data_IF_053198944984
#
_entry.id   IF_053198944984
#
_cell.length_a   1.000
_cell.length_b   1.000
_cell.length_c   1.000
_cell.angle_alpha   90.00
_cell.angle_beta   90.00
_cell.angle_gamma   90.00
#
_symmetry.space_group_name_H-M   'P 1'
#
loop_
_entity.id
_entity.type
_entity.pdbx_description
1 polymer ?
#
# COMPACT_ATOMS: atom_id res chain seq x y z
N UNK A 1 12.34 14.99 7.38
CA UNK A 1 12.94 14.46 5.87
C UNK A 1 13.87 13.19 6.74
N UNK A 2 14.28 12.60 8.18
CA UNK A 2 14.97 11.96 8.33
C UNK A 2 14.86 10.59 7.71
N UNK A 3 13.69 9.92 7.57
CA UNK A 3 12.93 9.04 7.09
C UNK A 3 12.25 9.05 6.10
N UNK A 4 12.65 9.49 4.57
CA UNK A 4 11.53 9.91 4.10
C UNK A 4 10.82 9.14 3.41
N UNK A 5 11.63 7.78 3.51
CA UNK A 5 10.84 6.01 3.13
C UNK A 5 10.96 5.44 4.10
N UNK A 6 9.56 4.65 4.15
CA UNK A 6 9.00 3.13 4.66
C UNK A 6 8.80 2.23 3.85
N UNK A 7 8.69 0.78 4.37
CA UNK A 7 8.37 -0.17 3.75
C UNK A 7 7.43 -0.89 4.82
N UNK A 8 7.21 -0.18 5.90
CA UNK A 8 5.85 -0.90 6.57
C UNK A 8 4.63 -0.07 5.59
N UNK A 9 3.32 -0.87 6.74
CA UNK A 9 2.25 -0.38 5.93
C UNK A 9 0.90 -1.26 6.50
N UNK A 10 -0.63 -0.92 6.53
CA UNK A 10 -1.33 -1.32 6.94
C UNK A 10 -2.53 -1.77 6.28
N UNK A 11 -3.12 -2.24 6.06
CA UNK A 11 -4.48 -2.94 5.36
C UNK A 11 -5.19 -1.97 5.03
N UNK A 12 -5.60 -0.86 5.07
CA UNK A 12 -6.27 0.66 4.37
C UNK A 12 -5.22 1.00 3.89
N UNK A 13 -3.53 0.85 3.90
CA UNK A 13 -2.88 1.49 3.05
C UNK A 13 -3.24 0.53 1.40
N UNK A 14 -3.17 -0.82 1.82
CA UNK A 14 -3.40 -1.97 1.08
C UNK A 14 -4.32 -1.61 -0.10
N UNK A 15 -5.42 -1.66 0.65
CA UNK A 15 -6.84 -1.55 0.20
C UNK A 15 -7.21 -0.46 -0.37
N UNK A 16 -6.61 1.18 -0.28
CA UNK A 16 -6.81 2.18 -0.76
C UNK A 16 -5.87 2.47 -2.30
N UNK A 17 -4.26 1.43 -2.42
CA UNK A 17 -3.97 1.80 -3.33
C UNK A 17 -4.65 0.14 -4.61
N UNK A 18 -4.84 -1.09 -3.74
CA UNK A 18 -5.87 -1.76 -4.91
C UNK A 18 -7.77 -1.32 -5.39
N UNK A 19 -7.60 -0.45 -4.57
CA UNK A 19 -9.25 0.17 -4.84
C UNK A 19 -8.84 1.46 -6.25
N UNK A 20 -7.76 1.88 -6.45
CA UNK A 20 -7.25 2.83 -7.54
C UNK A 20 -6.58 2.25 -8.38
N UNK A 21 -6.03 1.39 -8.17
CA UNK A 21 -4.89 0.88 -9.61
C UNK A 21 -5.14 -0.40 -9.94
N UNK A 22 -5.96 -1.17 -9.03
CA UNK A 22 -6.61 -2.89 -9.20
C UNK A 22 -5.49 -3.74 -9.11
N UNK A 23 -5.32 -5.13 -9.47
CA UNK A 23 -4.45 -5.82 -8.56
C UNK A 23 -4.20 -6.67 -10.63
N UNK A 24 -2.83 -7.43 -9.96
CA UNK A 24 -1.81 -7.97 -11.78
C UNK A 24 -1.43 -9.16 -10.61
N UNK A 25 -1.59 -10.07 -11.20
CA UNK A 25 -1.32 -11.50 -10.80
C UNK A 25 0.49 -11.82 -10.70
N UNK A 26 0.67 -12.65 -10.03
CA UNK A 26 2.27 -12.76 -9.77
C UNK A 26 2.81 -12.95 -11.35
N UNK A 27 2.13 -13.81 -12.26
CA UNK A 27 2.73 -14.44 -13.67
C UNK A 27 3.16 -13.49 -14.59
N UNK A 28 1.88 -12.26 -13.90
CA UNK A 28 1.96 -11.04 -15.11
C UNK A 28 3.08 -9.93 -14.91
N UNK A 29 3.46 -10.18 -13.65
CA UNK A 29 4.60 -9.20 -12.80
C UNK A 29 5.57 -10.06 -11.92
N UNK A 30 6.46 -10.87 -12.36
CA UNK A 30 6.89 -11.72 -11.43
C UNK A 30 7.87 -10.88 -10.22
N UNK A 31 8.15 -11.42 -9.39
CA UNK A 31 9.07 -10.75 -8.39
C UNK A 31 10.73 -10.46 -8.74
N UNK A 32 11.03 -9.48 -8.74
CA UNK A 32 12.30 -9.19 -9.02
C UNK A 32 13.65 -9.58 -8.03
N UNK A 33 14.69 -9.29 -8.32
CA UNK A 33 15.84 -9.60 -7.83
C UNK A 33 15.92 -7.78 -6.19
N UNK A 34 15.74 -7.16 -6.83
CA UNK A 34 15.13 -6.02 -6.05
C UNK A 34 14.21 -5.80 -5.33
N UNK A 35 12.71 -6.44 -5.88
CA UNK A 35 11.34 -6.27 -4.92
C UNK A 35 11.79 -7.50 -3.65
N UNK A 36 12.52 -8.68 -3.73
CA UNK A 36 13.08 -9.36 -3.04
C UNK A 36 14.24 -8.92 -1.73
N UNK A 37 14.92 -7.60 -1.85
CA UNK A 37 16.45 -7.15 -1.44
C UNK A 37 16.15 -5.52 -1.89
N UNK A 38 15.48 -5.09 -1.85
CA UNK A 38 14.52 -3.09 -1.13
C UNK A 38 15.89 -2.87 -0.95
N UNK A 39 16.87 -3.26 -0.32
CA UNK A 39 17.69 -1.95 0.20
C UNK A 39 18.23 -1.02 -0.22
N UNK A 40 19.07 -1.55 -1.37
CA UNK A 40 20.09 -0.72 -2.11
C UNK A 40 18.86 0.91 -2.93
N UNK A 41 18.18 -0.49 -3.48
CA UNK A 41 16.97 0.77 -4.30
C UNK A 41 16.14 1.65 -3.35
N UNK A 42 15.65 1.40 -1.75
CA UNK A 42 15.40 2.03 -1.15
C UNK A 42 16.14 3.47 -0.44
N UNK A 43 17.67 2.97 -0.35
CA UNK A 43 18.74 3.66 -0.16
C UNK A 43 18.93 5.43 -1.40
N UNK A 44 18.96 4.69 -2.22
CA UNK A 44 18.77 5.60 -3.40
C UNK A 44 17.86 6.27 -3.27
N UNK A 45 16.79 5.73 -3.63
CA UNK A 45 15.15 6.70 -3.54
C UNK A 45 14.89 7.48 -2.32
N UNK A 46 15.43 6.71 -1.13
CA UNK A 46 15.82 8.06 0.18
C UNK A 46 16.91 9.05 0.09
N UNK A 47 17.78 8.96 -0.94
CA UNK A 47 19.13 9.77 -1.17
C UNK A 47 18.20 10.97 -1.88
N UNK A 48 17.54 10.51 -2.89
CA UNK A 48 17.15 11.14 -3.97
C UNK A 48 15.69 11.99 -3.61
N UNK A 49 15.13 11.87 -2.75
CA UNK A 49 14.12 12.39 -1.91
C UNK A 49 14.49 13.36 -1.06
N UNK A 50 15.87 13.28 -0.02
CA UNK A 50 16.32 13.82 0.56
C UNK A 50 16.85 15.42 -0.12
N UNK A 51 17.60 15.34 -1.41
CA UNK A 51 18.37 15.86 -2.06
C UNK A 51 16.38 16.96 -2.81
N UNK A 52 15.48 16.08 -3.27
CA UNK A 52 14.75 16.96 -4.14
C UNK A 52 13.56 17.78 -2.78
N UNK A 53 13.68 17.56 -1.71
CA UNK A 53 13.18 17.86 -0.27
C UNK A 53 13.43 19.13 -0.17
N UNK A 54 15.05 19.47 -0.01
CA UNK A 54 15.89 20.37 0.12
C UNK A 54 15.69 21.32 -1.16
N UNK A 55 15.88 21.21 -2.26
CA UNK A 55 15.68 21.79 -3.62
C UNK A 55 13.96 22.82 -3.66
N UNK A 56 13.25 21.63 -3.33
CA UNK A 56 12.11 22.34 -3.07
C UNK A 56 12.08 23.20 -1.95
N UNK A 57 12.58 22.99 -0.62
CA UNK A 57 12.14 24.09 0.15
C UNK A 57 13.16 24.88 -0.02
N UNK A 58 14.25 25.10 -0.78
CA UNK A 58 14.97 26.65 -1.01
C UNK A 58 14.20 27.40 -2.12
N UNK A 59 13.49 26.33 -3.29
CA UNK A 59 12.67 27.32 -3.75
C UNK A 59 11.74 27.77 -3.63
N UNK A 60 10.63 27.32 -2.52
CA UNK A 60 9.78 28.18 -1.75
C UNK A 60 10.44 29.81 -1.52
N UNK A 61 11.53 28.82 -0.33
CA UNK A 61 11.93 30.39 0.59
C UNK A 61 12.28 31.47 -0.21
N UNK A 62 12.85 30.78 -1.83
CA UNK A 62 13.42 32.08 -2.99
C UNK A 62 12.15 32.74 -3.45
N UNK A 63 10.70 32.15 -3.23
CA UNK A 63 9.84 33.03 -3.80
C UNK A 63 9.32 32.66 -4.72
N UNK A 64 9.87 31.30 -5.44
CA UNK A 64 9.90 30.75 -6.98
C UNK A 64 8.07 30.62 -7.09
N UNK A 65 7.95 30.76 -7.94
CA UNK A 65 6.12 30.37 -8.70
C UNK A 65 5.70 29.20 -8.32
N UNK A 66 4.48 29.30 -7.84
CA UNK A 66 3.90 27.71 -7.33
C UNK A 66 3.74 26.53 -8.96
N UNK A 67 3.22 26.97 -9.96
CA UNK A 67 3.39 26.34 -10.83
C UNK A 67 4.97 25.96 -11.79
N UNK A 68 6.27 26.57 -11.25
CA UNK A 68 6.94 26.20 -11.48
C UNK A 68 7.76 24.96 -10.83
N UNK A 69 7.48 25.00 -9.46
CA UNK A 69 7.64 24.37 -7.95
C UNK A 69 6.91 23.10 -8.65
N UNK A 70 6.19 23.00 -8.87
CA UNK A 70 4.94 21.95 -9.61
C UNK A 70 5.79 20.93 -10.68
N UNK A 71 6.01 21.63 -11.73
CA UNK A 71 6.67 21.23 -12.83
C UNK A 71 7.83 20.51 -12.32
N UNK A 72 8.45 21.40 -11.50
CA UNK A 72 10.08 21.09 -11.28
C UNK A 72 9.71 19.63 -10.18
N UNK A 73 8.72 19.54 -9.28
CA UNK A 73 8.47 17.82 -8.58
C UNK A 73 8.21 17.30 -9.36
N UNK A 74 7.37 17.24 -10.58
CA UNK A 74 6.82 16.28 -11.79
C UNK A 74 8.07 15.72 -12.10
N UNK A 75 8.83 16.57 -12.39
CA UNK A 75 10.36 16.13 -13.00
C UNK A 75 11.25 15.08 -12.16
N UNK A 76 10.94 15.84 -10.97
CA UNK A 76 11.97 14.63 -9.51
C UNK A 76 10.49 13.47 -9.89
N UNK A 77 9.27 13.37 -9.79
CA UNK A 77 8.81 12.10 -9.47
C UNK A 77 9.12 10.81 -10.90
N UNK A 78 9.00 11.54 -11.93
CA UNK A 78 9.77 11.00 -13.28
C UNK A 78 10.57 9.94 -13.00
N UNK A 79 11.57 10.82 -12.32
CA UNK A 79 13.43 10.49 -12.08
C UNK A 79 13.20 8.95 -10.68
N UNK A 80 12.33 9.32 -9.92
CA UNK A 80 11.97 8.02 -8.92
C UNK A 80 11.31 6.98 -9.30
N UNK A 81 10.30 7.23 -10.93
CA UNK A 81 9.40 6.37 -11.42
C UNK A 81 10.48 5.41 -12.30
N UNK A 82 11.74 6.32 -12.84
CA UNK A 82 12.52 5.44 -13.61
C UNK A 82 13.54 4.74 -12.67
N UNK A 83 13.25 5.01 -11.49
CA UNK A 83 14.40 3.82 -10.46
C UNK A 83 13.90 2.62 -10.16
N UNK A 84 12.31 3.06 -9.94
CA UNK A 84 11.33 1.61 -9.86
C UNK A 84 11.11 0.99 -10.66
N UNK A 85 10.95 1.44 -11.93
CA UNK A 85 10.69 0.46 -12.82
C UNK A 85 11.85 0.11 -13.30
N UNK A 86 13.30 0.49 -13.34
CA UNK A 86 14.98 -0.11 -13.54
C UNK A 86 14.77 -1.44 -12.58
N UNK A 87 14.21 -1.22 -11.61
CA UNK A 87 14.39 -2.33 -10.47
C UNK A 87 13.53 -3.56 -10.71
N UNK A 88 12.00 -3.42 -10.18
CA UNK A 88 10.45 -3.28 -10.32
C UNK A 88 10.11 -3.93 -11.72
N UNK A 89 10.63 -3.19 -12.15
CA UNK A 89 9.81 -3.34 -13.63
C UNK A 89 8.73 -2.28 -14.17
N UNK A 90 7.77 -2.45 -15.03
CA UNK A 90 6.99 -1.49 -15.60
C UNK A 90 5.56 -2.11 -15.34
N UNK A 91 4.95 -1.80 -14.48
CA UNK A 91 3.21 -1.86 -14.00
C UNK A 91 3.16 -2.47 -15.62
N UNK A 92 1.96 -3.49 -15.60
CA UNK A 92 1.32 -3.70 -17.00
C UNK A 92 0.54 -2.90 -16.87
N UNK A 93 -0.30 -2.19 -17.74
CA UNK A 93 -1.87 -1.58 -17.97
C UNK A 93 -2.59 -2.51 -18.43
N UNK A 94 -2.76 -3.41 -18.78
CA UNK A 94 -3.60 -4.73 -19.64
C UNK A 94 -2.53 -5.83 -19.60
N UNK A 95 -3.23 -6.91 -19.57
CA UNK A 95 -2.27 -8.29 -19.77
C UNK A 95 -3.63 -9.43 -20.01
N UNK A 96 -2.83 -10.60 -20.35
CA UNK A 96 -3.25 -11.62 -20.48
C UNK A 96 -3.34 -12.70 -19.44
N UNK A 97 -4.40 -13.67 -18.64
CA UNK A 97 -4.55 -14.30 -17.43
C UNK A 97 -5.10 -15.74 -18.07
N UNK A 98 -4.11 -16.65 -17.88
CA UNK A 98 -4.18 -17.91 -18.15
C UNK A 98 -5.54 -18.74 -16.78
N UNK A 99 -6.31 -18.83 -16.95
CA UNK A 99 -7.19 -19.23 -15.68
C UNK A 99 -6.81 -20.92 -16.32
N UNK A 100 -6.64 -21.46 -14.88
CA UNK A 100 -6.09 -22.94 -14.95
C UNK A 100 -7.09 -23.84 -13.98
N UNK A 101 -7.63 -25.10 -14.36
CA UNK A 101 -7.89 -25.94 -13.75
C UNK A 101 -7.13 -26.60 -12.21
N UNK A 102 -7.83 -27.19 -11.66
CA UNK A 102 -6.97 -27.31 -10.20
C UNK A 102 -6.02 -28.70 -10.31
N UNK A 103 -5.80 -29.07 -11.84
CA UNK A 103 -4.83 -29.97 -11.93
C UNK A 103 -3.93 -29.15 -12.87
N UNK A 104 -4.14 -27.62 -12.97
CA UNK A 104 -2.80 -26.86 -13.43
C UNK A 104 -2.90 -26.66 -15.15
N UNK A 105 -3.92 -27.03 -14.91
CA UNK A 105 -4.36 -27.30 -16.98
C UNK A 105 -5.09 -26.07 -17.45
N UNK A 106 -4.38 -24.80 -17.98
CA UNK A 106 -5.34 -24.33 -18.92
C UNK A 106 -6.68 -24.80 -19.17
N UNK A 107 -7.46 -23.60 -19.08
CA UNK A 107 -8.91 -23.47 -19.54
C UNK A 107 -9.54 -22.21 -20.11
N UNK A 108 -9.25 -21.28 -19.96
CA UNK A 108 -9.28 -20.37 -20.77
C UNK A 108 -8.03 -18.59 -20.68
N UNK A 109 -7.83 -18.18 -21.74
CA UNK A 109 -7.55 -17.03 -21.61
C UNK A 109 -8.06 -15.79 -21.36
N UNK A 110 -8.09 -14.94 -20.57
CA UNK A 110 -9.09 -13.80 -20.76
C UNK A 110 -7.84 -12.75 -20.63
N UNK A 111 -8.77 -11.69 -20.90
CA UNK A 111 -7.74 -10.03 -21.43
C UNK A 111 -8.18 -9.20 -20.40
N UNK A 112 -7.74 -8.94 -19.47
CA UNK A 112 -8.11 -7.92 -18.20
C UNK A 112 -6.95 -6.98 -18.62
N UNK A 113 -7.51 -5.41 -17.64
CA UNK A 113 -6.76 -4.21 -16.68
C UNK A 113 -6.76 -4.65 -15.62
N UNK A 114 -5.73 -4.69 -15.19
CA UNK A 114 -5.64 -4.17 -13.16
C UNK A 114 -6.91 -3.87 -12.20
N UNK A 115 -8.03 -3.27 -13.15
CA UNK A 115 -9.30 -2.79 -12.51
C UNK A 115 -10.16 -3.66 -13.02
N UNK A 116 -9.89 -4.78 -14.09
CA UNK A 116 -11.49 -5.58 -14.52
C UNK A 116 -10.76 -7.04 -13.81
N UNK A 117 -9.37 -7.18 -13.89
CA UNK A 117 -8.96 -8.04 -12.69
C UNK A 117 -9.72 -8.47 -11.40
N UNK A 118 -9.20 -7.13 -10.82
CA UNK A 118 -9.55 -6.41 -9.37
C UNK A 118 -11.18 -7.12 -9.51
N UNK A 119 -12.12 -6.83 -10.25
CA UNK A 119 -13.95 -6.54 -10.29
C UNK A 119 -14.48 -8.11 -10.26
N UNK A 120 -13.35 -8.49 -11.06
CA UNK A 120 -14.10 -10.23 -11.51
C UNK A 120 -12.91 -11.27 -10.10
N UNK A 121 -11.72 -11.14 -10.06
CA UNK A 121 -11.23 -12.03 -9.46
C UNK A 121 -10.90 -11.33 -7.79
N UNK A 122 -11.06 -10.33 -6.90
CA UNK A 122 -11.01 -9.78 -6.09
C UNK A 122 -12.19 -8.94 -4.83
N UNK A 123 -12.33 -8.31 -4.16
CA UNK A 123 -13.54 -7.60 -3.83
C UNK A 123 -12.87 -6.09 -3.96
N UNK A 124 -13.61 -5.52 -5.04
CA UNK A 124 -13.53 -4.05 -5.36
C UNK A 124 -13.94 -3.22 -4.18
N UNK A 125 -14.84 -3.73 -3.00
CA UNK A 125 -15.43 -3.32 -1.66
C UNK A 125 -14.50 -2.87 -0.87
N UNK A 126 -12.81 -3.79 -0.94
CA UNK A 126 -11.92 -3.41 0.21
C UNK A 126 -12.36 -2.50 1.28
N UNK A 127 -12.67 -1.58 0.98
CA UNK A 127 -12.55 0.07 1.95
C UNK A 127 -13.78 0.24 2.86
N UNK A 128 -14.63 -0.99 2.07
CA UNK A 128 -15.72 -0.98 3.12
C UNK A 128 -16.43 -2.04 3.64
N UNK A 129 -15.90 -3.47 3.08
CA UNK A 129 -15.74 -5.04 3.66
C UNK A 129 -15.33 -4.79 5.19
N UNK A 130 -14.40 -4.19 5.37
CA UNK A 130 -12.79 -4.37 5.95
C UNK A 130 -13.08 -3.18 6.77
N UNK A 131 -12.76 -3.18 8.22
CA UNK A 131 -12.01 -2.31 9.30
C UNK A 131 -10.92 -2.71 10.10
N UNK A 132 -10.04 -2.17 10.03
CA UNK A 132 -9.49 -1.95 11.13
C UNK A 132 -10.12 -1.71 12.70
N UNK A 133 -9.46 -2.99 13.65
CA UNK A 133 -9.65 -2.87 14.58
C UNK A 133 -8.10 -2.92 15.72
N UNK A 134 -8.30 -2.09 16.87
CA UNK A 134 -7.19 -2.10 18.18
C UNK A 134 -7.76 -2.06 19.08
N UNK A 135 -6.56 -2.38 20.14
CA UNK A 135 -6.94 -2.67 21.11
C UNK A 135 -5.81 -1.66 22.05
N UNK A 136 -6.25 -0.55 22.70
CA UNK A 136 -5.75 0.47 23.15
C UNK A 136 -6.60 1.31 24.56
N UNK A 137 -6.49 0.41 25.91
CA UNK A 137 -6.53 0.53 26.84
C UNK A 137 -6.70 2.00 27.41
N UNK A 138 -5.40 3.25 26.98
CA UNK A 138 -5.52 4.26 27.42
C UNK A 138 -6.87 5.17 26.66
N UNK A 139 -7.43 4.81 26.05
CA UNK A 139 -9.01 5.26 25.27
C UNK A 139 -9.35 5.07 25.26
N UNK A 140 -10.72 5.64 25.21
CA UNK A 140 -12.41 5.17 25.16
C UNK A 140 -12.68 4.23 24.10
N UNK A 141 -12.96 2.88 24.55
CA UNK A 141 -13.66 1.75 23.47
C UNK A 141 -15.04 2.41 23.04
N UNK A 142 -15.09 1.40 21.87
CA UNK A 142 -16.24 1.34 20.93
C UNK A 142 -16.13 3.21 20.02
N UNK A 143 -14.88 3.52 20.09
CA UNK A 143 -15.02 5.14 19.38
C UNK A 143 -14.25 4.75 17.99
N UNK A 144 -14.31 5.67 17.06
CA UNK A 144 -13.40 5.49 15.98
C UNK A 144 -12.75 6.68 16.02
N UNK A 145 -11.33 5.79 15.86
CA UNK A 145 -9.62 6.83 15.59
C UNK A 145 -9.04 7.14 14.34
N UNK A 146 -9.07 8.01 13.96
CA UNK A 146 -8.25 8.34 12.77
C UNK A 146 -7.02 9.06 12.84
N UNK A 147 -5.55 8.42 12.05
CA UNK A 147 -4.23 8.75 12.09
C UNK A 147 -3.78 9.89 11.15
N UNK A 148 -4.11 11.32 11.71
CA UNK A 148 -3.68 12.11 10.97
C UNK A 148 -2.73 12.17 10.05
N UNK A 149 -2.56 12.11 8.58
CA UNK A 149 -1.45 12.33 7.31
C UNK A 149 -0.72 11.02 7.62
N UNK A 150 -1.74 9.87 8.17
CA UNK A 150 -0.89 8.73 8.27
C UNK A 150 -1.74 7.83 7.00
N UNK A 151 -1.42 7.63 5.31
CA UNK A 151 -1.84 7.21 3.89
C UNK A 151 -0.92 6.54 3.40
N UNK A 152 -1.44 5.79 2.51
CA UNK A 152 -0.28 5.53 1.75
C UNK A 152 -0.02 6.51 0.17
N UNK A 153 -1.30 7.06 -0.13
CA UNK A 153 -1.39 8.19 -0.96
C UNK A 153 -1.58 9.61 -0.77
N UNK A 154 -1.50 10.74 -1.28
CA UNK A 154 -1.35 12.45 -1.34
C UNK A 154 -2.66 12.30 -1.24
N UNK A 155 -3.55 11.40 -1.93
CA UNK A 155 -5.22 11.67 -1.98
C UNK A 155 -5.60 10.84 -1.50
N UNK A 156 -4.98 9.86 -0.54
CA UNK A 156 -5.44 8.62 -0.05
C UNK A 156 -6.34 8.41 1.61
N UNK A 157 -6.95 7.58 1.81
CA UNK A 157 -7.47 7.52 3.59
C UNK A 157 -6.81 7.62 4.29
N UNK A 158 -6.52 8.44 5.57
CA UNK A 158 -6.40 8.26 6.46
C UNK A 158 -6.14 7.19 7.23
N UNK A 159 -5.15 6.32 8.06
CA UNK A 159 -5.54 4.90 8.61
C UNK A 159 -6.72 5.44 10.03
N UNK A 160 -7.55 4.36 10.13
CA UNK A 160 -8.87 4.82 10.84
C UNK A 160 -8.80 3.03 11.05
N UNK A 161 -8.92 3.27 12.78
CA UNK A 161 -9.20 2.28 13.50
C UNK A 161 -10.46 2.04 14.66
N UNK A 162 -11.23 1.33 15.04
CA UNK A 162 -12.12 0.77 15.37
C UNK A 162 -11.74 0.47 17.18
N UNK A 163 -11.80 1.36 18.43
CA UNK A 163 -10.92 0.65 19.28
C UNK A 163 -12.26 -0.05 20.38
N UNK A 164 -11.59 -1.59 20.60
CA UNK A 164 -12.32 -2.39 20.91
C UNK A 164 -11.78 -3.48 22.18
N UNK A 165 -12.46 -3.69 23.30
CA UNK A 165 -11.78 -4.71 24.26
C UNK A 165 -11.01 -5.72 24.13
N UNK A 166 -10.12 -6.07 24.04
CA UNK A 166 -9.76 -7.49 23.29
C UNK A 166 -9.92 -8.92 23.42
N UNK A 167 -11.02 -8.78 24.13
CA UNK A 167 -12.08 -9.84 24.31
C UNK A 167 -12.73 -9.78 23.05
N UNK A 168 -13.43 -9.01 22.78
CA UNK A 168 -14.15 -8.60 21.60
C UNK A 168 -13.30 -9.20 20.14
N UNK A 169 -11.90 -8.47 20.12
CA UNK A 169 -10.93 -8.58 19.13
C UNK A 169 -10.92 -9.81 19.24
N UNK A 170 -10.62 -11.46 19.58
CA UNK A 170 -10.73 -12.49 20.09
C UNK A 170 -11.41 -13.25 18.94
N UNK A 171 -13.07 -12.67 20.01
CA UNK A 171 -14.25 -13.35 19.69
C UNK A 171 -14.53 -13.21 17.92
N UNK A 172 -13.99 -12.08 17.71
CA UNK A 172 -14.17 -11.25 15.84
C UNK A 172 -12.91 -12.21 15.08
N UNK A 173 -11.70 -12.06 15.55
CA UNK A 173 -11.03 -13.58 15.10
C UNK A 173 -11.40 -14.78 15.21
N UNK A 174 -12.08 -15.52 16.24
CA UNK A 174 -12.30 -16.57 15.85
C UNK A 174 -13.83 -17.37 15.35
N UNK A 175 -14.06 -16.15 14.98
CA UNK A 175 -15.67 -16.09 14.37
C UNK A 175 -14.95 -15.65 12.77
N UNK A 176 -14.16 -15.19 12.32
CA UNK A 176 -13.42 -14.72 10.72
C UNK A 176 -12.98 -16.61 11.01
N UNK A 177 -12.07 -16.82 11.95
CA UNK A 177 -11.65 -18.36 11.06
C UNK A 177 -12.95 -19.25 10.75
N UNK A 178 -13.62 -19.30 11.60
CA UNK A 178 -14.48 -20.47 11.61
C UNK A 178 -15.34 -19.89 10.26
N UNK A 179 -15.45 -18.64 9.89
CA UNK A 179 -15.92 -18.45 8.20
C UNK A 179 -14.87 -18.75 7.41
N UNK A 180 -13.98 -19.07 7.63
CA UNK A 180 -12.71 -19.75 6.61
C UNK A 180 -12.37 -18.19 6.16
N UNK A 181 -12.27 -16.65 6.60
CA UNK A 181 -11.95 -15.69 6.30
C UNK A 181 -10.23 -15.55 7.40
N UNK A 182 -9.50 -14.94 6.67
CA UNK A 182 -8.17 -14.49 7.15
C UNK A 182 -8.05 -13.35 7.78
N UNK A 183 -8.06 -12.67 9.27
CA UNK A 183 -7.48 -11.57 9.82
C UNK A 183 -5.63 -11.48 9.49
N UNK A 184 -5.45 -9.89 9.07
CA UNK A 184 -4.14 -9.79 9.28
C UNK A 184 -3.98 -8.92 10.64
N UNK A 185 -3.09 -9.45 11.74
CA UNK A 185 -2.90 -9.01 13.22
C UNK A 185 -1.45 -9.03 13.27
N UNK A 186 -1.54 -7.69 13.52
CA UNK A 186 -0.20 -7.34 14.38
C UNK A 186 -0.40 -6.67 15.74
N UNK A 187 0.72 -7.54 16.44
CA UNK A 187 1.22 -6.92 18.09
C UNK A 187 2.11 -6.53 18.29
N UNK A 188 2.14 -5.54 19.66
CA UNK A 188 3.98 -5.73 19.91
C UNK A 188 3.79 -6.39 21.26
N UNK A 189 5.18 -7.50 20.63
CA UNK A 189 5.75 -8.40 21.28
C UNK A 189 7.33 -8.14 22.52
N UNK A 190 7.32 -6.69 22.22
CA UNK A 190 9.04 -6.27 22.83
C UNK A 190 9.01 -6.47 24.11
N UNK A 191 8.05 -6.30 24.75
CA UNK A 191 8.20 -6.12 26.19
C UNK A 191 6.80 -7.06 27.14
N UNK A 192 8.03 -8.22 27.43
CA UNK A 192 7.29 -9.16 28.42
C UNK A 192 8.76 -8.97 29.65
N UNK A 193 8.60 -8.34 30.15
CA UNK A 193 9.34 -8.17 31.38
C UNK A 193 8.06 -8.80 32.41
#
# INVERSE_FOLDING_TARGET
>A
FKHPLSDGGTFTGVADIVSKYGLVPKEVMPETYSSEHTSQMSSLIGLKLKEYGLELRESVQKGMDVKKIEARKTEMLETVYRILVLNLGVPPTEFDYVRKDVKGNPVETEHHTPMSFLEKYGDKNLLTNYVMVMNDPSREYYKCYEIDFDRHRYDGKNWTYVNLPVEEIKEMAIASLKDSTRMYFSSDVTQLD
#
